data_IF_335738052083
#
_entry.id   IF_335738052083
#
_cell.length_a   1.000
_cell.length_b   1.000
_cell.length_c   1.000
_cell.angle_alpha   90.00
_cell.angle_beta   90.00
_cell.angle_gamma   90.00
#
_symmetry.space_group_name_H-M   'P 1'
#
loop_
_entity.id
_entity.type
_entity.pdbx_description
1 polymer ?
#
# COMPACT_ATOMS: atom_id res chain seq x y z
N UNK A 1 5.54 63.36 34.19
CA UNK A 1 5.76 63.58 33.09
C UNK A 1 6.27 62.14 32.25
N UNK A 2 5.08 61.72 31.26
CA UNK A 2 5.27 60.85 30.04
C UNK A 2 6.29 59.80 30.26
N UNK A 3 4.96 58.78 30.45
CA UNK A 3 5.04 57.62 29.94
C UNK A 3 6.16 57.59 28.14
N UNK A 4 6.32 56.36 27.81
CA UNK A 4 6.48 55.70 26.29
C UNK A 4 8.02 55.25 26.31
N UNK A 5 8.52 54.47 25.48
CA UNK A 5 7.80 53.45 24.86
C UNK A 5 9.42 52.08 24.54
N UNK A 6 9.09 50.94 25.37
CA UNK A 6 9.74 49.92 25.34
C UNK A 6 9.49 49.27 23.86
N UNK A 7 10.61 49.43 22.92
CA UNK A 7 10.46 48.53 21.74
C UNK A 7 10.47 47.47 22.14
N UNK A 8 8.95 46.81 22.12
CA UNK A 8 8.87 45.05 21.49
C UNK A 8 9.21 45.18 20.06
N UNK A 9 10.38 44.19 20.18
CA UNK A 9 10.90 43.67 19.17
C UNK A 9 9.93 42.24 19.08
N UNK A 10 8.97 42.13 18.39
CA UNK A 10 8.76 41.00 18.23
C UNK A 10 9.02 40.28 17.18
N UNK A 11 10.14 39.27 17.93
CA UNK A 11 10.71 38.47 17.28
C UNK A 11 9.50 37.60 16.27
N UNK A 12 9.54 37.97 15.08
CA UNK A 12 8.19 37.60 14.57
C UNK A 12 9.86 36.29 13.81
N UNK A 13 8.90 34.76 14.57
CA UNK A 13 9.62 34.13 14.37
C UNK A 13 8.33 33.55 13.10
N UNK A 14 9.37 33.68 11.99
CA UNK A 14 9.21 33.09 10.52
C UNK A 14 9.60 31.63 11.16
N UNK A 15 8.10 31.48 10.62
CA UNK A 15 8.33 30.01 10.68
C UNK A 15 8.41 29.67 9.36
N UNK A 16 9.77 29.31 8.97
CA UNK A 16 10.11 28.98 7.60
C UNK A 16 9.35 27.99 7.09
N UNK A 17 8.10 28.28 6.50
CA UNK A 17 7.69 26.53 6.14
C UNK A 17 7.91 25.73 5.08
N UNK A 18 9.30 25.77 5.25
CA UNK A 18 10.31 24.55 4.19
C UNK A 18 9.14 23.68 4.50
N UNK A 19 8.74 23.97 3.47
CA UNK A 19 7.44 22.72 2.95
C UNK A 19 8.82 20.70 2.95
N UNK A 20 8.11 20.36 2.61
CA UNK A 20 8.22 18.81 3.08
C UNK A 20 9.12 18.77 1.33
N UNK A 21 8.97 19.36 0.37
CA UNK A 21 9.35 19.01 -0.58
C UNK A 21 11.29 19.50 -1.21
N UNK A 22 12.06 20.01 -0.22
CA UNK A 22 12.93 20.38 -0.35
C UNK A 22 13.91 19.10 -0.44
N UNK A 23 13.54 17.64 -0.18
CA UNK A 23 14.42 16.23 -0.07
C UNK A 23 13.93 15.42 -1.36
N UNK A 24 13.74 15.75 -2.49
CA UNK A 24 12.97 14.90 -3.05
C UNK A 24 14.25 14.95 -4.56
N UNK A 25 14.19 13.84 -5.76
CA UNK A 25 15.12 14.13 -6.35
C UNK A 25 14.89 14.90 -7.09
N UNK A 26 16.16 15.86 -8.02
CA UNK A 26 15.73 16.74 -8.71
C UNK A 26 14.68 16.08 -10.31
N UNK A 27 14.63 15.15 -10.72
CA UNK A 27 13.56 14.91 -11.68
C UNK A 27 12.40 15.07 -10.68
N UNK A 28 11.63 14.79 -9.88
CA UNK A 28 10.48 15.22 -9.00
C UNK A 28 10.23 16.87 -9.12
N UNK A 29 10.88 17.23 -9.43
CA UNK A 29 10.71 18.96 -10.14
C UNK A 29 10.44 19.30 -11.51
N UNK A 30 10.85 18.01 -11.91
CA UNK A 30 10.60 18.90 -13.69
C UNK A 30 8.74 18.71 -14.00
N UNK A 31 8.78 19.09 -14.73
CA UNK A 31 7.38 19.23 -15.57
C UNK A 31 7.19 17.64 -16.60
N UNK A 32 5.97 17.14 -16.53
CA UNK A 32 6.10 16.22 -18.04
C UNK A 32 6.89 16.31 -18.94
N UNK A 33 7.53 15.82 -20.02
CA UNK A 33 7.24 16.59 -21.46
C UNK A 33 7.13 15.02 -22.49
N UNK A 34 6.33 15.38 -23.02
CA UNK A 34 5.55 14.09 -24.29
C UNK A 34 6.97 14.26 -24.92
N UNK A 35 8.09 15.32 -25.55
CA UNK A 35 8.83 14.95 -26.34
C UNK A 35 8.18 15.16 -28.12
N UNK A 36 9.08 14.95 -28.55
CA UNK A 36 8.77 15.43 -30.67
C UNK A 36 8.31 13.90 -31.05
N UNK A 37 8.47 13.08 -30.40
CA UNK A 37 7.86 11.72 -30.92
C UNK A 37 5.98 11.72 -31.31
N UNK A 38 5.02 10.70 -31.71
CA UNK A 38 3.83 10.98 -31.27
C UNK A 38 3.45 9.45 -30.93
N UNK A 39 4.55 8.53 -30.57
CA UNK A 39 3.92 7.51 -30.30
C UNK A 39 3.01 7.74 -28.71
N UNK A 40 2.02 6.51 -28.50
CA UNK A 40 0.76 6.61 -27.19
C UNK A 40 1.24 6.11 -26.40
N UNK A 41 2.39 6.80 -25.67
CA UNK A 41 2.40 6.08 -24.26
C UNK A 41 2.43 6.51 -23.08
N UNK A 42 1.43 6.00 -22.16
CA UNK A 42 0.89 6.15 -21.02
C UNK A 42 2.19 6.29 -19.95
N UNK A 43 2.52 7.41 -19.29
CA UNK A 43 3.47 7.00 -18.15
C UNK A 43 2.88 7.89 -16.96
N UNK A 44 3.67 7.42 -15.84
CA UNK A 44 3.21 8.68 -14.63
C UNK A 44 4.73 9.36 -14.51
N UNK A 45 4.39 10.31 -13.95
CA UNK A 45 4.65 11.56 -13.53
C UNK A 45 5.11 12.13 -12.26
N UNK A 46 5.70 12.76 -11.13
CA UNK A 46 5.22 13.54 -9.99
C UNK A 46 4.57 15.32 -10.45
N UNK A 47 3.46 15.48 -10.61
CA UNK A 47 2.98 16.74 -10.31
C UNK A 47 3.24 17.39 -9.08
N UNK A 48 4.36 18.07 -8.99
CA UNK A 48 4.74 18.69 -8.26
C UNK A 48 3.78 19.63 -7.30
N UNK A 49 2.65 20.25 -8.58
CA UNK A 49 1.54 21.27 -7.77
C UNK A 49 0.41 20.75 -7.01
N UNK A 50 0.14 19.75 -7.04
CA UNK A 50 -0.77 18.63 -6.88
C UNK A 50 -0.55 17.41 -5.74
N UNK A 51 1.46 17.45 -5.92
CA UNK A 51 1.98 16.76 -4.84
C UNK A 51 1.60 15.28 -5.17
N UNK A 52 1.21 14.84 -6.10
CA UNK A 52 1.20 13.40 -6.28
C UNK A 52 1.42 13.35 -7.64
N UNK A 53 1.63 11.69 -7.74
CA UNK A 53 1.83 10.90 -9.47
C UNK A 53 0.71 10.99 -9.86
N UNK A 54 0.31 11.77 -11.17
CA UNK A 54 -0.68 11.59 -11.57
C UNK A 54 0.26 10.74 -13.92
N UNK A 55 -0.93 10.52 -14.75
CA UNK A 55 -0.52 10.44 -15.79
C UNK A 55 -0.68 11.41 -16.55
N UNK A 56 0.84 11.35 -17.86
CA UNK A 56 0.62 11.89 -18.83
C UNK A 56 1.05 10.78 -20.02
N UNK A 57 0.85 11.41 -22.13
CA UNK A 57 1.42 10.73 -22.42
C UNK A 57 2.61 10.73 -22.62
N UNK A 58 3.47 9.97 -23.17
CA UNK A 58 4.81 10.60 -23.50
C UNK A 58 4.90 9.98 -25.05
N UNK A 59 5.42 10.51 -25.57
CA UNK A 59 5.54 10.58 -27.63
C UNK A 59 6.65 9.41 -27.47
N UNK A 60 7.56 9.02 -26.58
CA UNK A 60 8.53 7.48 -27.25
C UNK A 60 9.86 8.29 -27.32
N UNK A 61 9.65 9.77 -27.81
CA UNK A 61 11.22 9.97 -27.59
C UNK A 61 11.51 11.57 -27.04
N UNK A 62 12.85 11.70 -26.46
CA UNK A 62 12.85 13.32 -25.98
C UNK A 62 12.47 12.61 -24.51
N UNK A 63 11.47 14.00 -23.64
CA UNK A 63 11.43 14.28 -22.49
C UNK A 63 12.62 14.17 -21.03
N UNK A 64 12.19 14.18 -20.39
CA UNK A 64 13.19 14.02 -18.78
C UNK A 64 12.58 12.74 -17.76
N UNK A 65 13.79 13.20 -17.16
CA UNK A 65 13.73 11.79 -15.96
C UNK A 65 12.18 11.39 -15.07
N UNK A 66 11.10 13.12 -15.28
CA UNK A 66 10.37 12.71 -14.59
C UNK A 66 9.39 11.72 -15.05
N UNK A 67 9.72 10.53 -15.44
CA UNK A 67 8.90 9.59 -16.62
C UNK A 67 9.05 8.15 -15.21
N UNK A 68 8.13 7.39 -15.72
CA UNK A 68 7.74 6.51 -14.70
C UNK A 68 6.86 5.84 -15.18
N UNK A 69 7.41 4.27 -15.52
CA UNK A 69 5.96 3.13 -15.91
C UNK A 69 4.78 2.92 -15.29
N UNK A 70 5.23 2.72 -13.50
CA UNK A 70 3.93 2.13 -13.02
C UNK A 70 3.47 3.60 -11.94
N UNK A 71 2.64 3.59 -11.60
CA UNK A 71 2.54 4.80 -10.25
C UNK A 71 2.93 4.40 -8.65
N UNK A 72 3.52 2.81 -8.60
CA UNK A 72 4.08 2.83 -7.33
C UNK A 72 5.40 3.47 -7.30
N UNK A 73 6.41 2.82 -9.00
CA UNK A 73 7.59 3.86 -9.44
C UNK A 73 7.74 4.78 -8.78
N UNK A 74 6.52 6.16 -9.27
CA UNK A 74 6.77 7.34 -9.26
C UNK A 74 6.78 7.72 -7.89
N UNK A 75 5.51 6.84 -6.83
CA UNK A 75 5.94 7.45 -5.87
C UNK A 75 7.00 6.78 -4.62
N UNK A 76 7.54 5.72 -5.13
CA UNK A 76 8.58 5.56 -4.52
C UNK A 76 9.61 6.40 -4.56
N UNK A 77 9.74 7.05 -5.48
CA UNK A 77 10.75 8.06 -6.19
C UNK A 77 10.40 9.06 -5.34
N UNK A 78 8.98 9.64 -5.81
CA UNK A 78 8.49 10.90 -5.73
C UNK A 78 7.91 11.18 -4.47
N UNK A 79 6.81 10.23 -4.30
CA UNK A 79 6.33 10.06 -3.32
C UNK A 79 6.49 10.96 -1.81
N UNK A 80 5.69 11.09 -0.93
CA UNK A 80 5.78 11.08 0.29
C UNK A 80 5.86 9.83 1.55
N UNK A 81 6.25 9.69 2.72
CA UNK A 81 6.71 8.47 3.47
C UNK A 81 5.60 7.46 3.46
N UNK A 82 4.64 8.42 3.59
CA UNK A 82 3.33 7.71 3.85
C UNK A 82 2.91 6.82 2.58
N UNK A 83 3.15 6.99 1.52
CA UNK A 83 2.99 6.98 -0.46
C UNK A 83 3.89 5.50 0.10
N UNK A 84 5.04 5.55 -0.09
CA UNK A 84 6.74 4.66 0.03
C UNK A 84 6.13 3.31 0.87
N UNK A 85 6.02 3.59 2.31
CA UNK A 85 5.43 3.04 2.62
C UNK A 85 4.01 2.25 2.69
N UNK A 86 3.17 2.53 2.25
CA UNK A 86 1.74 2.02 1.57
C UNK A 86 2.65 0.90 0.45
N UNK A 87 3.04 1.59 -0.31
CA UNK A 87 3.57 0.34 -1.49
C UNK A 87 4.77 -0.77 -0.84
N UNK A 88 5.57 -0.12 -0.41
CA UNK A 88 6.47 -1.49 0.48
C UNK A 88 5.32 -2.23 1.09
N UNK A 89 4.22 -2.11 1.70
CA UNK A 89 3.41 -3.02 2.73
C UNK A 89 2.71 -3.71 1.53
N UNK A 90 1.99 -3.55 0.40
CA UNK A 90 1.35 -3.81 -0.67
C UNK A 90 1.65 -4.44 -1.39
N UNK A 91 3.19 -4.25 -2.64
CA UNK A 91 3.45 -5.15 -3.48
C UNK A 91 3.27 -6.30 -3.74
N UNK A 92 4.02 -6.95 -2.47
CA UNK A 92 3.14 -8.57 -3.27
C UNK A 92 1.73 -9.35 -3.00
N UNK A 93 1.02 -8.39 -1.92
CA UNK A 93 -0.35 -8.38 -2.11
C UNK A 93 -1.32 -8.35 -2.93
N UNK A 94 -0.76 -7.30 -4.42
CA UNK A 94 -1.86 -7.06 -5.51
C UNK A 94 -2.01 -8.12 -6.36
N UNK A 95 -2.90 -7.95 -7.19
CA UNK A 95 -3.13 -8.73 -8.33
C UNK A 95 -2.11 -8.46 -9.44
N UNK A 96 -1.60 -9.26 -9.90
CA UNK A 96 -0.81 -8.54 -11.69
C UNK A 96 -1.74 -8.04 -12.47
N UNK A 97 -0.90 -6.58 -13.03
CA UNK A 97 -1.91 -6.03 -13.99
C UNK A 97 -1.28 -5.56 -15.29
N UNK A 98 -1.74 -6.65 -16.17
CA UNK A 98 -0.82 -6.13 -17.58
C UNK A 98 -1.08 -4.71 -18.13
N UNK A 99 -1.80 -3.95 -17.63
CA UNK A 99 -1.41 -2.19 -17.32
C UNK A 99 -2.22 -1.66 -18.50
N UNK A 100 -1.49 -0.68 -19.04
CA UNK A 100 -2.98 0.31 -19.97
C UNK A 100 -2.01 0.14 -21.60
N UNK A 101 -0.96 -0.33 -21.91
CA UNK A 101 0.14 -0.65 -22.88
C UNK A 101 -0.27 -1.96 -23.35
N UNK A 102 0.18 -2.20 -24.58
CA UNK A 102 -0.10 -3.58 -25.09
C UNK A 102 0.59 -4.08 -25.91
N UNK A 103 2.22 -3.81 -25.02
CA UNK A 103 3.53 -4.58 -25.27
C UNK A 103 3.72 -6.13 -24.84
N UNK A 104 4.77 -6.49 -25.26
CA UNK A 104 4.28 -8.37 -24.72
C UNK A 104 5.43 -8.86 -23.92
N UNK A 105 6.07 -8.06 -22.75
CA UNK A 105 6.80 -7.84 -21.69
C UNK A 105 6.60 -9.42 -20.92
N UNK A 106 7.12 -9.87 -20.53
CA UNK A 106 7.09 -11.58 -19.55
C UNK A 106 8.18 -10.45 -18.27
N UNK A 107 7.24 -10.54 -17.03
CA UNK A 107 7.19 -10.69 -15.81
C UNK A 107 6.53 -11.28 -15.07
N UNK A 108 7.32 -10.99 -13.96
CA UNK A 108 7.23 -12.07 -12.58
C UNK A 108 6.01 -10.85 -11.75
N UNK A 109 4.86 -11.78 -11.11
CA UNK A 109 4.40 -11.30 -9.28
C UNK A 109 3.99 -12.30 -8.52
N UNK A 110 4.14 -11.84 -7.07
CA UNK A 110 4.07 -13.03 -6.20
C UNK A 110 2.11 -13.34 -6.72
N UNK A 111 1.88 -14.55 -6.75
CA UNK A 111 0.78 -15.04 -6.78
C UNK A 111 0.43 -14.97 -5.13
N UNK A 112 -0.20 -14.34 -4.16
CA UNK A 112 -0.38 -14.25 -2.65
C UNK A 112 -1.40 -15.93 -2.60
N UNK A 113 -2.16 -16.18 -3.30
CA UNK A 113 -3.16 -17.23 -3.38
C UNK A 113 -2.66 -18.49 -3.30
N UNK A 114 -1.51 -18.89 -4.31
CA UNK A 114 -0.81 -20.29 -4.55
C UNK A 114 1.18 -19.95 -3.38
N UNK A 115 0.60 -18.68 -2.79
CA UNK A 115 1.70 -18.56 -2.13
C UNK A 115 3.31 -18.62 -3.24
N UNK A 116 3.36 -17.87 -4.44
CA UNK A 116 4.52 -18.68 -5.47
C UNK A 116 4.54 -17.54 -6.16
N UNK A 117 6.06 -16.96 -6.81
CA UNK A 117 5.73 -16.36 -7.86
C UNK A 117 5.47 -17.03 -9.16
N UNK A 118 4.61 -16.42 -9.71
CA UNK A 118 4.37 -16.96 -11.42
C UNK A 118 4.72 -15.05 -12.39
N UNK A 119 5.22 -16.02 -13.86
CA UNK A 119 4.63 -15.30 -14.82
C UNK A 119 3.67 -14.35 -14.88
N UNK A 120 3.76 -13.77 -15.80
CA UNK A 120 2.60 -12.34 -16.53
C UNK A 120 3.24 -12.00 -17.72
N UNK A 121 2.25 -11.32 -18.49
CA UNK A 121 2.50 -10.31 -19.47
C UNK A 121 2.30 -9.26 -18.98
N UNK A 122 3.22 -8.36 -18.94
CA UNK A 122 2.93 -6.96 -18.53
C UNK A 122 2.98 -5.93 -20.14
N UNK A 123 2.17 -4.90 -20.11
CA UNK A 123 1.98 -4.50 -21.34
C UNK A 123 3.34 -2.89 -21.07
N UNK A 124 3.62 -3.03 -20.51
CA UNK A 124 4.69 -2.21 -20.47
C UNK A 124 4.94 -0.52 -20.16
N UNK A 125 3.49 -0.18 -19.49
CA UNK A 125 3.34 0.72 -18.96
C UNK A 125 2.04 0.62 -18.04
N UNK A 126 1.54 1.38 -16.96
CA UNK A 126 0.12 1.27 -15.90
C UNK A 126 0.64 0.11 -14.94
N UNK A 127 -0.56 -0.77 -14.47
CA UNK A 127 0.26 -1.87 -13.68
C UNK A 127 0.51 -1.16 -12.04
N UNK A 128 1.02 -2.40 -11.27
CA UNK A 128 1.37 -1.82 -10.40
C UNK A 128 2.60 -2.64 -9.81
N UNK A 129 2.74 -2.39 -8.37
CA UNK A 129 4.33 -2.92 -7.95
C UNK A 129 4.39 -4.36 -7.67
N UNK A 130 2.99 -5.45 -7.75
CA UNK A 130 3.53 -6.69 -7.99
C UNK A 130 3.97 -6.67 -9.40
N UNK A 131 4.90 -6.13 -9.78
CA UNK A 131 5.87 -6.32 -11.37
C UNK A 131 7.22 -6.57 -11.23
N UNK A 132 7.79 -7.84 -11.02
CA UNK A 132 9.24 -7.70 -10.91
C UNK A 132 9.99 -8.37 -12.44
N UNK A 133 11.09 -8.16 -12.91
CA UNK A 133 12.10 -8.24 -14.10
C UNK A 133 12.19 -10.20 -14.14
N UNK A 134 12.33 -10.62 -12.50
CA UNK A 134 13.18 -11.50 -12.62
C UNK A 134 12.06 -12.52 -11.87
N UNK A 135 12.09 -13.70 -12.19
CA UNK A 135 11.76 -14.83 -10.84
C UNK A 135 12.59 -14.85 -9.62
N UNK A 136 13.92 -14.63 -9.53
CA UNK A 136 14.40 -14.20 -8.14
C UNK A 136 14.38 -13.22 -7.82
N UNK A 137 14.32 -11.77 -8.36
CA UNK A 137 13.79 -10.40 -7.73
C UNK A 137 12.02 -10.54 -7.09
N UNK A 138 11.37 -11.43 -7.38
CA UNK A 138 10.12 -11.73 -6.86
C UNK A 138 9.91 -12.37 -5.34
N UNK A 139 10.92 -13.37 -5.80
CA UNK A 139 11.38 -14.45 -4.73
C UNK A 139 11.99 -13.87 -3.51
N UNK A 140 13.10 -13.22 -4.12
CA UNK A 140 13.69 -12.51 -3.04
C UNK A 140 12.62 -11.18 -2.08
N UNK A 141 12.15 -10.67 -3.04
CA UNK A 141 11.71 -9.59 -2.37
C UNK A 141 10.14 -9.73 -1.84
N UNK A 142 9.02 -11.15 -1.97
CA UNK A 142 8.36 -11.27 -1.55
C UNK A 142 8.62 -12.55 -0.92
N UNK A 143 9.53 -12.52 -0.22
CA UNK A 143 10.03 -14.14 0.72
C UNK A 143 9.14 -13.96 1.96
N UNK A 144 8.71 -14.78 2.46
CA UNK A 144 8.09 -14.68 4.01
C UNK A 144 6.80 -13.70 3.83
N UNK A 145 6.28 -13.29 2.69
CA UNK A 145 5.23 -12.15 2.70
C UNK A 145 3.64 -13.05 2.89
N UNK A 146 2.94 -12.83 4.18
CA UNK A 146 2.25 -13.14 4.94
C UNK A 146 0.62 -12.25 4.31
N UNK A 147 0.05 -12.44 3.55
CA UNK A 147 -1.12 -11.48 3.82
C UNK A 147 -1.24 -11.80 5.11
N UNK A 148 -1.39 -10.70 5.63
CA UNK A 148 -2.07 -9.45 7.20
C UNK A 148 -3.53 -10.42 6.59
N UNK A 149 -3.69 -11.31 7.47
CA UNK A 149 -5.45 -11.75 7.20
C UNK A 149 -5.76 -10.48 7.79
N UNK A 150 -6.92 -10.01 7.35
CA UNK A 150 -7.58 -8.99 7.91
C UNK A 150 -7.99 -9.39 9.22
N UNK A 151 -7.85 -8.49 10.51
CA UNK A 151 -8.85 -9.05 12.03
C UNK A 151 -9.92 -9.47 10.98
N UNK A 152 -10.86 -8.55 10.11
CA UNK A 152 -12.19 -9.29 9.93
C UNK A 152 -11.92 -10.49 9.21
N UNK A 153 -11.23 -10.77 8.52
CA UNK A 153 -11.09 -12.58 7.90
C UNK A 153 -11.20 -13.28 8.91
N UNK A 154 -10.76 -13.46 9.91
CA UNK A 154 -10.69 -13.98 11.12
C UNK A 154 -12.09 -13.90 11.97
N UNK A 155 -12.89 -12.92 11.79
CA UNK A 155 -14.16 -12.47 12.88
C UNK A 155 -15.64 -13.35 11.60
N UNK A 156 -14.74 -13.35 10.44
CA UNK A 156 -16.18 -13.63 9.50
C UNK A 156 -16.14 -15.62 9.59
N UNK A 157 -14.88 -16.20 10.43
CA UNK A 157 -14.95 -17.34 10.08
C UNK A 157 -16.32 -18.15 11.07
N UNK A 158 -16.92 -19.73 10.89
CA UNK A 158 -17.46 -20.32 11.54
C UNK A 158 -17.24 -20.64 12.92
N UNK A 159 -18.00 -20.44 14.13
CA UNK A 159 -17.55 -21.02 15.41
C UNK A 159 -17.22 -22.81 15.12
N UNK A 160 -16.52 -22.66 15.80
CA UNK A 160 -15.64 -24.32 15.96
C UNK A 160 -15.47 -24.49 17.30
N UNK A 161 -16.44 -25.16 17.98
CA UNK A 161 -16.00 -25.70 19.64
C UNK A 161 -14.65 -27.19 19.18
N UNK A 162 -14.34 -27.74 18.04
CA UNK A 162 -13.52 -28.49 17.99
C UNK A 162 -13.63 -29.82 18.91
N UNK A 163 -12.84 -31.18 18.48
CA UNK A 163 -13.17 -32.40 18.53
C UNK A 163 -12.59 -32.86 20.17
N UNK A 164 -12.47 -32.28 20.85
CA UNK A 164 -11.32 -32.37 22.60
C UNK A 164 -12.81 -32.33 23.39
N UNK A 165 -12.78 -32.90 23.84
CA UNK A 165 -14.07 -32.67 25.24
C UNK A 165 -14.11 -31.80 26.69
N UNK A 166 -13.01 -30.83 26.55
CA UNK A 166 -13.04 -29.70 27.86
C UNK A 166 -14.11 -28.57 27.28
N UNK A 167 -14.61 -28.02 28.69
CA UNK A 167 -15.47 -26.98 28.29
C UNK A 167 -15.02 -25.74 29.05
N UNK A 168 -13.92 -25.39 28.15
CA UNK A 168 -13.11 -23.94 28.33
C UNK A 168 -14.66 -22.63 27.79
N UNK A 169 -14.57 -21.92 28.37
CA UNK A 169 -15.42 -20.66 27.90
C UNK A 169 -13.95 -19.95 26.97
N UNK A 170 -14.81 -19.40 25.92
CA UNK A 170 -13.80 -18.64 25.09
C UNK A 170 -15.35 -18.11 24.23
N UNK A 171 -14.73 -17.06 23.88
CA UNK A 171 -15.76 -15.47 22.63
C UNK A 171 -15.19 -16.26 20.99
N UNK A 172 -16.19 -15.87 20.54
CA UNK A 172 -16.07 -15.35 18.65
C UNK A 172 -16.84 -14.74 18.52
N UNK A 173 -16.50 -13.60 17.55
CA UNK A 173 -17.55 -12.71 16.86
C UNK A 173 -18.37 -13.39 15.55
N UNK A 174 -20.32 -12.79 15.94
CA UNK A 174 -21.03 -13.29 15.31
C UNK A 174 -21.53 -12.10 14.23
N UNK A 175 -21.36 -12.66 12.99
CA UNK A 175 -21.53 -11.78 11.86
C UNK A 175 -22.97 -11.58 11.94
N UNK A 176 -24.03 -12.62 12.21
CA UNK A 176 -25.08 -11.97 12.37
C UNK A 176 -25.86 -11.26 13.33
N UNK A 177 -25.26 -10.99 14.72
CA UNK A 177 -25.86 -9.98 15.51
C UNK A 177 -24.71 -8.94 15.52
N UNK A 178 -23.92 -9.22 15.15
CA UNK A 178 -22.61 -8.08 15.03
C UNK A 178 -21.88 -7.87 16.36
N UNK A 179 -21.99 -9.04 16.74
CA UNK A 179 -21.39 -8.85 18.53
C UNK A 179 -20.44 -10.01 18.80
N UNK A 180 -19.60 -9.57 19.82
CA UNK A 180 -18.75 -10.97 20.24
C UNK A 180 -19.36 -12.02 21.43
N UNK A 181 -19.77 -13.11 21.04
CA UNK A 181 -20.57 -14.16 21.94
C UNK A 181 -19.75 -14.90 22.67
N UNK A 182 -19.42 -15.76 23.87
CA UNK A 182 -19.66 -16.75 24.43
C UNK A 182 -20.06 -17.94 23.87
N UNK A 183 -18.95 -18.83 23.72
CA UNK A 183 -19.24 -20.63 23.59
C UNK A 183 -18.22 -21.22 24.25
N UNK A 184 -18.83 -22.78 24.39
CA UNK A 184 -17.98 -23.43 24.40
C UNK A 184 -16.88 -24.08 23.63
N UNK A 185 -15.62 -24.42 24.16
CA UNK A 185 -14.52 -24.81 23.29
C UNK A 185 -13.92 -25.95 24.21
N UNK A 186 -14.17 -26.81 23.14
CA UNK A 186 -13.60 -28.39 23.56
C UNK A 186 -11.95 -28.53 23.93
N UNK A 187 -11.36 -27.58 23.58
CA UNK A 187 -9.94 -27.46 24.20
C UNK A 187 -8.65 -27.58 23.19
N UNK A 188 -9.07 -28.35 21.59
CA UNK A 188 -8.43 -28.08 20.83
C UNK A 188 -8.66 -28.38 19.65
N UNK A 189 -8.61 -28.07 18.42
CA UNK A 189 -8.79 -27.88 17.08
C UNK A 189 -9.31 -26.68 16.94
N UNK A 190 -10.79 -26.26 16.00
CA UNK A 190 -11.20 -24.57 16.49
C UNK A 190 -10.02 -23.69 14.60
N UNK A 191 -10.89 -22.99 14.96
CA UNK A 191 -9.92 -21.67 13.93
C UNK A 191 -9.99 -20.15 14.91
N UNK A 192 -9.59 -19.48 14.01
CA UNK A 192 -9.09 -18.28 14.34
C UNK A 192 -9.83 -17.29 15.31
N UNK A 193 -11.62 -17.70 14.95
CA UNK A 193 -12.83 -17.47 15.59
C UNK A 193 -12.89 -17.92 16.62
N UNK A 194 -11.95 -17.30 17.60
CA UNK A 194 -11.60 -18.05 19.03
C UNK A 194 -10.70 -17.30 20.15
N UNK A 195 -11.74 -16.47 20.80
CA UNK A 195 -11.21 -15.48 21.61
C UNK A 195 -11.15 -15.79 23.44
N UNK A 196 -10.08 -15.75 23.84
CA UNK A 196 -9.99 -15.81 25.04
C UNK A 196 -10.98 -15.14 26.58
N UNK A 197 -10.98 -13.79 26.25
CA UNK A 197 -12.06 -13.33 26.64
C UNK A 197 -12.73 -11.96 25.45
N UNK A 198 -13.96 -11.81 26.28
CA UNK A 198 -14.73 -10.30 25.22
C UNK A 198 -14.33 -9.23 24.83
N UNK A 199 -13.04 -9.12 25.65
CA UNK A 199 -12.00 -7.60 25.68
C UNK A 199 -11.01 -7.84 23.94
N UNK A 200 -10.87 -9.21 24.20
CA UNK A 200 -9.63 -9.57 22.75
C UNK A 200 -10.65 -10.26 21.67
N UNK A 201 -11.90 -10.55 22.32
CA UNK A 201 -12.68 -9.98 20.53
C UNK A 201 -13.13 -9.19 20.44
N UNK A 202 -13.78 -8.35 20.61
CA UNK A 202 -14.20 -6.36 20.19
C UNK A 202 -12.58 -6.31 19.93
N UNK A 203 -11.77 -6.08 20.73
CA UNK A 203 -10.47 -4.96 19.98
C UNK A 203 -9.94 -5.61 18.70
N UNK A 204 -10.35 -7.04 18.45
CA UNK A 204 -9.91 -8.13 17.37
C UNK A 204 -11.10 -7.86 15.80
N UNK A 205 -11.80 -7.19 16.32
CA UNK A 205 -13.61 -7.44 15.55
C UNK A 205 -13.87 -6.22 15.32
N UNK A 206 -13.49 -4.71 16.33
CA UNK A 206 -13.96 -3.20 16.46
C UNK A 206 -14.26 -3.13 15.06
N UNK A 207 -13.60 -3.61 13.85
CA UNK A 207 -13.87 -2.78 12.70
C UNK A 207 -15.03 -3.52 11.95
N UNK A 208 -14.51 -4.70 12.31
CA UNK A 208 -16.17 -5.58 11.56
C UNK A 208 -17.22 -4.79 11.42
#
# INVERSE_FOLDING_TARGET
MKMKIALSTILLLTISVVGADKEKPNECFLSSETGLCYAFMPKYYYNASKRKCDIFVYGGCNGNANRFNTWGQCNERCGDSRSKRAIRRSSCGMAAEQGLCKGYMTRYYYDSKGEVCRDFVYGGCGGNENNFRSLEDCQSHCSGFRKKRSSWDRCALPVLSGFCKAAIKRFHFNPDSLRCESFLYGGCGGNQNNFRSLEDCRNACKDF
#
